data_IF_561426412088
#
_entry.id   IF_561426412088
#
_cell.length_a   1.000
_cell.length_b   1.000
_cell.length_c   1.000
_cell.angle_alpha   90.00
_cell.angle_beta   90.00
_cell.angle_gamma   90.00
#
_symmetry.space_group_name_H-M   'P 1'
#
loop_
_entity.id
_entity.type
_entity.pdbx_description
1 polymer ?
#
# COMPACT_ATOMS: atom_id res chain seq x y z
N UNK A 1 -9.64 9.64 -15.03
CA UNK A 1 -9.23 9.76 -13.57
C UNK A 1 -8.39 10.76 -12.86
N UNK A 2 -8.96 11.61 -12.14
CA UNK A 2 -8.29 12.65 -11.64
C UNK A 2 -6.90 11.77 -10.08
N UNK A 3 -6.20 13.02 -10.35
CA UNK A 3 -4.88 12.15 -10.08
C UNK A 3 -4.91 12.56 -8.72
N UNK A 4 -5.72 12.03 -7.21
CA UNK A 4 -6.68 12.51 -6.15
C UNK A 4 -5.87 11.30 -5.48
N UNK A 5 -5.53 11.61 -3.73
CA UNK A 5 -5.65 10.85 -3.21
C UNK A 5 -6.84 11.00 -2.26
N UNK A 6 -7.44 9.14 -2.22
CA UNK A 6 -8.76 9.66 -1.39
C UNK A 6 -8.45 9.06 0.28
N UNK A 7 -9.16 9.73 0.84
CA UNK A 7 -9.09 9.18 2.47
C UNK A 7 -9.74 8.06 3.11
N UNK A 8 -9.52 6.72 2.35
CA UNK A 8 -10.61 5.98 2.95
C UNK A 8 -10.49 5.43 4.43
N UNK A 9 -11.39 4.48 5.11
CA UNK A 9 -10.37 3.30 5.89
C UNK A 9 -9.58 2.84 6.28
N UNK A 10 -8.79 2.65 4.82
CA UNK A 10 -7.74 1.55 5.26
C UNK A 10 -6.74 2.82 5.32
N UNK A 11 -6.79 3.82 4.79
CA UNK A 11 -5.71 4.91 4.81
C UNK A 11 -5.88 5.48 6.08
N UNK A 12 -7.13 5.40 6.78
CA UNK A 12 -7.53 5.85 8.46
C UNK A 12 -6.39 4.90 9.20
N UNK A 13 -6.70 3.63 9.00
CA UNK A 13 -6.25 2.41 9.54
C UNK A 13 -4.88 2.59 9.46
N UNK A 14 -4.42 2.60 8.54
CA UNK A 14 -2.68 3.01 8.27
C UNK A 14 -1.86 4.13 8.95
N UNK A 15 -2.77 5.27 8.70
CA UNK A 15 -2.00 6.68 9.18
C UNK A 15 -2.29 6.06 11.45
N UNK A 16 -3.07 5.78 11.52
CA UNK A 16 -3.22 5.15 12.72
C UNK A 16 -2.08 4.69 13.70
N UNK A 17 -1.95 3.52 12.83
CA UNK A 17 -0.83 2.25 12.93
C UNK A 17 0.41 2.87 12.76
N UNK A 18 1.05 3.91 12.50
CA UNK A 18 1.77 5.02 12.05
C UNK A 18 2.04 5.75 13.14
N UNK A 19 0.98 6.24 13.36
CA UNK A 19 0.84 7.60 14.60
C UNK A 19 0.71 6.58 16.27
N UNK A 20 0.46 5.57 16.23
CA UNK A 20 0.61 4.56 17.20
C UNK A 20 2.31 4.33 16.98
N UNK A 21 3.08 3.92 16.70
CA UNK A 21 4.50 3.25 16.05
C UNK A 21 5.01 4.41 16.35
N UNK A 22 4.66 5.80 16.14
CA UNK A 22 5.57 7.05 16.69
C UNK A 22 5.23 7.32 18.64
N UNK A 23 4.32 6.75 19.16
CA UNK A 23 4.18 6.40 20.32
C UNK A 23 4.47 5.63 21.12
N UNK A 24 5.68 4.92 20.66
CA UNK A 24 5.64 2.92 20.90
C UNK A 24 6.78 3.21 22.69
N UNK A 25 6.26 3.16 23.03
CA UNK A 25 7.04 2.85 24.49
C UNK A 25 8.42 1.71 24.66
N UNK A 26 8.32 1.30 23.71
CA UNK A 26 9.71 0.55 23.58
C UNK A 26 10.21 0.59 22.38
N UNK A 27 11.66 1.26 21.88
CA UNK A 27 12.34 1.37 20.84
C UNK A 27 12.64 0.69 19.35
N UNK A 28 13.20 -0.39 20.25
CA UNK A 28 12.91 -1.49 19.24
C UNK A 28 11.73 -2.27 18.68
N UNK A 29 10.51 -2.18 19.36
CA UNK A 29 9.23 -1.84 18.23
C UNK A 29 9.18 -1.41 17.03
N UNK A 30 9.52 -1.34 15.96
CA UNK A 30 9.90 -0.60 14.86
C UNK A 30 9.05 -1.17 14.11
N UNK A 31 8.74 -2.46 13.56
CA UNK A 31 7.65 -3.38 12.62
C UNK A 31 6.78 -2.84 12.64
N UNK A 32 5.94 -2.64 11.36
CA UNK A 32 4.73 -2.40 11.40
C UNK A 32 4.32 -3.28 9.78
N UNK A 33 3.20 -4.12 10.40
CA UNK A 33 2.71 -5.13 9.43
C UNK A 33 1.86 -4.64 9.01
N UNK A 34 1.43 -4.67 7.26
CA UNK A 34 0.50 -3.97 6.71
C UNK A 34 -0.02 -5.09 5.33
N UNK A 35 -1.30 -5.74 5.90
CA UNK A 35 -1.50 -6.86 5.65
C UNK A 35 -2.96 -7.18 4.85
N UNK A 36 -3.68 -8.16 4.36
CA UNK A 36 -4.97 -7.59 3.28
C UNK A 36 -4.96 -8.45 1.86
N UNK A 37 -6.37 -8.97 1.55
CA UNK A 37 -6.05 -9.18 -0.11
C UNK A 37 -5.41 -8.80 -1.09
N UNK A 38 -5.08 -9.39 -1.78
CA UNK A 38 -4.65 -8.68 -3.11
C UNK A 38 -5.58 -7.47 -3.66
N UNK A 39 -5.55 -6.21 -4.69
CA UNK A 39 -6.10 -5.46 -4.80
C UNK A 39 -7.19 -4.44 -4.03
N UNK A 40 -6.90 -4.33 -2.58
CA UNK A 40 -7.00 -3.74 -1.18
C UNK A 40 -5.92 -2.20 -1.42
N UNK A 41 -5.74 -1.90 -2.28
CA UNK A 41 -4.75 -0.69 -2.43
C UNK A 41 -3.33 -0.47 -1.58
N UNK A 42 -3.27 -1.14 -0.74
CA UNK A 42 -1.81 -1.68 0.00
C UNK A 42 -0.89 -0.57 -0.55
N UNK A 43 0.06 -1.26 -1.53
CA UNK A 43 0.78 -0.90 -2.11
C UNK A 43 0.49 1.06 -2.38
N UNK A 44 -0.30 1.26 -2.77
CA UNK A 44 -0.95 1.94 -3.30
C UNK A 44 -0.54 3.29 -2.18
N UNK A 45 -1.51 3.19 -0.99
CA UNK A 45 -1.40 3.82 0.13
C UNK A 45 0.20 3.63 0.73
N UNK A 46 0.84 2.80 0.72
CA UNK A 46 2.04 2.69 1.67
C UNK A 46 3.02 3.97 1.05
N UNK A 47 3.15 3.71 -0.79
CA UNK A 47 3.69 4.66 -1.84
C UNK A 47 3.78 5.90 -1.85
N UNK A 48 2.34 6.38 -1.32
CA UNK A 48 1.66 7.74 -1.39
C UNK A 48 2.52 8.30 0.23
N UNK A 49 2.48 7.43 1.14
CA UNK A 49 2.70 7.81 2.37
C UNK A 49 4.53 8.00 2.44
N UNK A 50 5.09 7.10 1.95
CA UNK A 50 6.76 7.13 1.90
C UNK A 50 6.68 8.62 0.92
N UNK A 51 6.21 8.62 -0.48
CA UNK A 51 6.46 10.44 -0.85
C UNK A 51 6.27 11.69 -0.39
N UNK A 52 5.16 11.12 0.08
CA UNK A 52 4.94 12.93 1.46
C UNK A 52 5.61 12.75 2.30
N UNK A 53 6.24 11.95 3.04
CA UNK A 53 7.31 12.00 3.80
C UNK A 53 8.74 11.99 3.58
N UNK A 54 9.03 12.06 2.13
CA UNK A 54 10.44 11.62 1.87
C UNK A 54 11.08 10.22 2.74
N UNK A 55 9.92 9.38 2.61
CA UNK A 55 10.38 8.09 3.37
C UNK A 55 10.96 7.24 2.15
N UNK A 56 12.00 6.42 3.01
CA UNK A 56 12.38 4.97 1.96
C UNK A 56 10.99 4.33 1.47
N UNK A 57 10.80 3.99 0.07
CA UNK A 57 10.24 2.77 -0.16
C UNK A 57 10.78 2.06 -1.24
N UNK A 58 10.63 0.58 -0.99
CA UNK A 58 11.09 -0.26 -2.00
C UNK A 58 10.27 -1.87 -2.14
N UNK A 59 10.02 -2.54 -3.48
CA UNK A 59 9.32 -3.53 -3.36
C UNK A 59 10.46 -5.03 -3.43
N UNK A 60 9.94 -5.88 -2.39
CA UNK A 60 10.91 -7.04 -2.58
C UNK A 60 10.86 -8.12 -3.60
N UNK A 61 11.71 -8.81 -3.71
CA UNK A 61 12.16 -9.68 -5.15
C UNK A 61 12.00 -11.15 -4.53
N UNK A 62 11.88 -11.99 -5.37
CA UNK A 62 11.57 -13.08 -4.92
C UNK A 62 13.39 -13.58 -5.03
N UNK A 63 13.99 -13.86 -5.95
CA UNK A 63 15.80 -13.36 -5.32
C UNK A 63 16.11 -12.96 -4.84
N UNK A 64 15.74 -11.93 -4.17
CA UNK A 64 16.06 -11.20 -2.92
C UNK A 64 17.41 -11.59 -2.09
N UNK A 65 18.72 -11.44 -2.00
CA UNK A 65 19.63 -12.03 -1.04
C UNK A 65 19.88 -10.56 0.41
N UNK A 66 20.08 -11.04 1.54
CA UNK A 66 20.08 -9.54 2.05
C UNK A 66 21.39 -8.31 1.13
N UNK A 67 22.21 -8.92 1.04
CA UNK A 67 22.93 -8.30 0.08
C UNK A 67 22.55 -7.27 -1.28
N UNK A 68 21.73 -7.86 -2.07
CA UNK A 68 21.08 -7.18 -2.80
C UNK A 68 20.01 -6.26 -2.00
N UNK A 69 19.18 -6.76 -1.05
CA UNK A 69 18.54 -5.59 -0.09
C UNK A 69 18.49 -4.39 -0.04
N UNK A 70 20.18 -4.79 0.28
CA UNK A 70 20.84 -3.63 1.01
C UNK A 70 21.39 -2.47 -0.11
N UNK A 71 21.67 -3.32 -1.34
CA UNK A 71 22.13 -2.06 -2.66
C UNK A 71 20.75 -2.03 -2.63
N UNK A 72 19.87 -2.49 -3.00
CA UNK A 72 18.09 -1.53 -3.35
C UNK A 72 18.12 -0.57 -2.15
N UNK A 73 17.99 -0.76 -1.11
CA UNK A 73 17.90 0.22 -0.29
C UNK A 73 18.98 1.31 0.14
N UNK A 74 19.59 1.52 -0.42
CA UNK A 74 20.76 2.29 -0.73
C UNK A 74 20.47 3.11 -2.05
N UNK A 75 19.96 2.58 -3.02
CA UNK A 75 19.93 3.36 -4.23
C UNK A 75 18.41 4.36 -3.88
N UNK A 76 17.53 3.67 -3.30
CA UNK A 76 16.55 4.32 -2.47
C UNK A 76 16.34 5.56 -1.89
N UNK A 77 17.41 5.40 -0.90
CA UNK A 77 18.24 6.34 0.30
C UNK A 77 18.70 7.57 -1.20
N UNK A 78 18.69 7.61 -2.06
CA UNK A 78 19.87 8.59 -2.81
C UNK A 78 21.24 8.18 -2.71
N UNK A 79 21.81 7.08 -2.16
CA UNK A 79 22.94 7.12 -2.16
C UNK A 79 23.71 6.71 -3.26
N UNK A 80 24.82 7.18 -4.05
CA UNK A 80 25.19 6.97 -5.04
C UNK A 80 26.85 5.79 -4.84
N UNK A 81 27.27 5.95 -3.96
CA UNK A 81 28.19 5.16 -3.92
C UNK A 81 27.76 3.37 -4.22
N UNK A 82 28.59 2.65 -4.82
CA UNK A 82 28.13 1.46 -4.81
C UNK A 82 29.07 0.54 -4.22
N UNK A 83 29.11 0.34 -3.13
CA UNK A 83 30.07 -0.90 -2.53
C UNK A 83 29.92 -2.36 -3.01
N UNK A 84 30.61 -3.17 -3.15
CA UNK A 84 30.85 -4.60 -3.14
C UNK A 84 30.45 -4.89 -2.17
N UNK A 85 31.10 -4.65 -0.80
CA UNK A 85 31.11 -5.45 0.52
C UNK A 85 29.79 -5.38 1.14
N UNK A 86 29.68 -6.33 1.74
CA UNK A 86 28.19 -6.37 2.46
C UNK A 86 28.40 -5.53 3.92
N UNK A 87 29.45 -5.15 4.63
CA UNK A 87 29.60 -4.74 5.45
C UNK A 87 29.35 -2.98 4.94
N UNK A 88 30.19 -2.83 4.05
CA UNK A 88 30.69 -1.40 3.93
C UNK A 88 29.21 -0.58 3.33
N UNK A 89 27.98 -1.88 2.63
CA UNK A 89 26.34 -1.22 2.26
C UNK A 89 25.97 -1.08 3.80
N UNK A 90 26.06 -1.72 4.40
CA UNK A 90 25.56 -1.98 5.78
C UNK A 90 25.64 -1.00 6.74
N UNK A 91 27.01 -0.48 6.43
CA UNK A 91 27.32 1.09 7.23
C UNK A 91 26.78 2.54 6.62
N UNK A 92 26.81 2.47 5.62
CA UNK A 92 26.53 3.30 4.88
C UNK A 92 24.91 3.41 4.99
N UNK A 93 23.97 1.99 4.77
CA UNK A 93 22.51 2.18 4.55
C UNK A 93 22.08 2.68 6.16
N UNK A 94 22.78 1.97 7.42
CA UNK A 94 22.93 2.62 8.94
C UNK A 94 22.70 4.38 8.63
N UNK A 95 24.30 5.09 8.29
CA UNK A 95 24.17 6.33 7.97
C UNK A 95 23.28 6.93 7.21
N UNK A 96 22.71 6.69 6.06
CA UNK A 96 22.02 7.44 5.22
C UNK A 96 20.58 7.24 6.15
N UNK A 97 20.00 5.93 6.09
CA UNK A 97 18.66 6.22 7.20
C UNK A 97 18.83 7.22 8.30
N UNK A 98 19.66 7.14 8.99
CA UNK A 98 19.92 8.13 10.43
C UNK A 98 19.84 9.49 9.99
N UNK A 99 20.42 9.81 9.17
CA UNK A 99 20.58 10.98 8.39
C UNK A 99 19.04 11.57 7.95
N UNK A 100 18.24 11.13 7.29
CA UNK A 100 16.84 11.25 7.15
C UNK A 100 16.13 10.84 7.80
N UNK A 101 15.97 9.98 8.87
CA UNK A 101 15.40 10.18 10.15
C UNK A 101 15.71 11.33 10.87
N UNK A 102 16.65 12.20 10.88
CA UNK A 102 16.98 12.96 12.04
C UNK A 102 16.35 13.98 11.06
N UNK A 103 16.79 14.53 9.53
CA UNK A 103 16.26 15.21 8.65
C UNK A 103 14.43 15.77 8.78
N UNK A 104 14.15 14.17 8.74
CA UNK A 104 12.41 14.24 8.97
C UNK A 104 12.02 14.56 10.52
N UNK A 105 12.48 14.53 11.71
CA UNK A 105 12.48 14.46 12.85
C UNK A 105 12.51 16.22 13.05
N UNK A 106 13.83 17.20 12.92
CA UNK A 106 14.09 18.22 12.47
C UNK A 106 12.69 19.08 12.01
N UNK A 107 12.04 18.57 10.91
CA UNK A 107 11.02 19.13 10.56
C UNK A 107 9.36 18.86 10.79
N UNK A 108 9.27 17.79 11.91
CA UNK A 108 8.10 17.69 12.21
C UNK A 108 7.41 16.84 11.16
N UNK A 109 8.35 15.99 10.36
CA UNK A 109 8.15 14.77 9.35
C UNK A 109 8.12 13.59 10.17
N UNK A 110 7.09 12.41 9.74
CA UNK A 110 7.34 10.98 9.66
C UNK A 110 8.38 10.28 8.68
N UNK A 111 9.15 9.56 9.09
CA UNK A 111 10.18 8.92 8.25
C UNK A 111 9.84 7.19 8.95
N UNK A 112 9.99 6.80 7.68
CA UNK A 112 9.85 5.01 7.57
C UNK A 112 10.59 4.43 6.21
N UNK A 113 10.91 3.28 6.71
CA UNK A 113 10.86 2.67 5.48
C UNK A 113 10.12 1.27 5.13
N UNK A 114 9.33 1.56 4.07
CA UNK A 114 8.61 0.59 3.69
C UNK A 114 9.18 -0.16 2.44
N UNK A 115 8.88 -1.61 2.90
CA UNK A 115 8.89 -2.86 1.69
C UNK A 115 7.99 -3.78 1.34
N UNK A 116 7.85 -3.63 0.13
CA UNK A 116 6.59 -4.27 -0.29
C UNK A 116 6.34 -5.55 -0.97
N UNK A 117 5.42 -6.09 -1.05
CA UNK A 117 5.34 -7.91 -1.57
C UNK A 117 6.58 -8.65 -0.67
N UNK A 118 6.07 -8.31 0.81
CA UNK A 118 7.18 -9.66 1.97
C UNK A 118 6.66 -10.93 1.59
N UNK A 119 5.66 -11.12 1.18
CA UNK A 119 5.62 -12.42 1.11
C UNK A 119 6.87 -13.40 0.21
N UNK A 120 7.63 -12.44 -0.38
CA UNK A 120 8.25 -13.23 -1.12
C UNK A 120 9.43 -13.77 -0.14
N UNK A 121 9.91 -12.54 0.99
CA UNK A 121 11.31 -13.09 1.68
C UNK A 121 10.67 -13.48 3.31
N UNK A 122 9.24 -13.14 3.43
CA UNK A 122 7.93 -13.97 4.98
C UNK A 122 8.83 -15.08 5.17
N UNK A 123 9.76 -15.91 4.20
CA UNK A 123 9.77 -16.88 5.01
C UNK A 123 11.28 -17.26 5.48
N UNK A 124 12.08 -16.48 5.08
CA UNK A 124 13.51 -16.32 4.60
C UNK A 124 14.06 -15.77 6.39
N UNK A 125 14.39 -16.61 7.61
CA UNK A 125 15.27 -16.32 8.67
C UNK A 125 16.07 -15.16 8.47
N UNK A 126 17.00 -15.12 7.38
CA UNK A 126 18.34 -14.45 6.91
C UNK A 126 17.47 -12.72 6.59
N UNK A 127 16.54 -13.09 5.70
CA UNK A 127 16.06 -11.49 4.99
C UNK A 127 15.28 -11.23 6.46
N UNK A 128 14.59 -11.86 7.32
CA UNK A 128 14.13 -10.90 8.16
C UNK A 128 14.37 -10.70 8.99
N UNK A 129 15.89 -11.38 9.84
CA UNK A 129 17.28 -10.92 10.76
C UNK A 129 17.54 -9.57 10.30
N UNK A 130 18.03 -9.84 9.02
CA UNK A 130 18.97 -8.59 8.48
C UNK A 130 17.99 -6.97 8.57
N UNK A 131 16.54 -7.50 8.35
CA UNK A 131 15.61 -6.44 8.14
C UNK A 131 15.30 -6.11 9.98
N UNK A 132 15.57 -6.61 10.85
CA UNK A 132 14.87 -6.78 12.26
C UNK A 132 16.58 -5.37 12.84
N UNK A 133 17.68 -6.43 12.84
CA UNK A 133 18.75 -5.66 13.36
C UNK A 133 18.99 -4.49 12.38
N UNK A 134 18.71 -3.89 11.13
CA UNK A 134 18.15 -2.75 10.33
C UNK A 134 17.57 -1.83 11.55
N UNK A 135 16.27 -1.90 11.94
CA UNK A 135 15.37 -1.80 12.35
C UNK A 135 15.82 -1.11 13.79
N UNK A 136 16.26 -2.27 14.61
CA UNK A 136 16.91 -2.36 16.03
C UNK A 136 17.92 -0.94 16.13
N UNK A 137 18.90 -0.91 14.87
CA UNK A 137 20.11 -0.06 15.02
C UNK A 137 19.55 1.20 14.64
N UNK A 138 18.77 1.57 13.90
CA UNK A 138 18.47 2.57 13.44
C UNK A 138 17.44 3.46 14.39
N UNK A 139 16.38 2.40 15.18
CA UNK A 139 14.90 3.24 15.61
C UNK A 139 13.76 3.80 14.50
N UNK A 140 13.91 3.41 13.72
CA UNK A 140 12.61 3.94 12.57
C UNK A 140 11.91 2.82 12.33
N UNK A 141 10.86 3.20 11.78
CA UNK A 141 10.07 2.44 11.26
C UNK A 141 10.02 1.55 10.04
N UNK A 142 9.86 0.39 10.37
CA UNK A 142 9.98 -0.87 9.48
C UNK A 142 8.32 -0.92 8.79
N UNK A 143 8.07 -0.81 7.45
CA UNK A 143 6.60 -1.00 7.12
C UNK A 143 6.73 -1.96 6.09
N UNK A 144 6.10 -3.08 6.56
CA UNK A 144 6.06 -4.69 6.02
C UNK A 144 4.88 -4.91 5.08
N UNK A 145 4.86 -4.72 3.76
CA UNK A 145 3.80 -4.27 2.94
C UNK A 145 3.75 -6.60 2.25
N UNK A 146 2.37 -6.89 2.56
CA UNK A 146 2.13 -8.21 2.09
C UNK A 146 0.94 -8.83 2.02
N UNK A 147 0.29 -10.21 1.64
CA UNK A 147 -0.90 -10.78 1.09
C UNK A 147 -1.07 -11.75 2.48
N UNK A 148 -1.83 -11.29 3.27
CA UNK A 148 -2.92 -11.88 4.22
C UNK A 148 -2.54 -13.05 4.69
N UNK A 149 -1.12 -13.60 4.69
CA UNK A 149 -0.61 -14.59 4.95
C UNK A 149 1.36 -14.31 5.97
N UNK A 150 1.01 -12.87 5.86
CA UNK A 150 2.87 -12.49 6.19
C UNK A 150 2.46 -12.58 8.26
N UNK A 151 1.56 -12.05 8.69
CA UNK A 151 2.02 -12.35 10.05
C UNK A 151 1.77 -13.55 10.41
N UNK A 152 1.06 -14.71 9.77
CA UNK A 152 1.29 -16.48 10.07
C UNK A 152 2.58 -17.00 9.48
N UNK A 153 3.40 -16.32 8.80
CA UNK A 153 4.98 -16.52 8.21
C UNK A 153 5.63 -15.86 9.26
N UNK A 154 5.55 -14.47 9.76
CA UNK A 154 6.33 -14.52 11.17
C UNK A 154 6.24 -14.80 12.49
N UNK A 155 4.91 -15.88 12.60
CA UNK A 155 4.98 -16.76 13.98
C UNK A 155 5.81 -17.41 14.03
N UNK A 156 6.63 -18.20 13.06
CA UNK A 156 7.92 -19.00 12.91
C UNK A 156 8.90 -17.77 13.55
N UNK A 157 9.13 -16.99 13.34
CA UNK A 157 10.37 -16.08 13.73
C UNK A 157 10.08 -15.28 14.89
N UNK A 158 10.14 -15.67 16.24
CA UNK A 158 9.92 -14.74 17.77
C UNK A 158 10.18 -13.58 17.33
N UNK A 159 12.01 -14.17 17.57
CA UNK A 159 13.15 -12.80 17.30
C UNK A 159 12.23 -11.84 16.42
N UNK A 160 12.12 -11.85 15.14
CA UNK A 160 11.24 -10.95 14.41
C UNK A 160 9.71 -10.52 14.79
N UNK A 161 8.73 -10.98 15.28
CA UNK A 161 7.63 -10.86 15.74
C UNK A 161 7.31 -9.91 16.76
N UNK A 162 8.42 -10.24 18.37
CA UNK A 162 8.85 -9.43 19.10
C UNK A 162 8.79 -7.70 18.98
N UNK A 163 9.82 -7.52 17.53
CA UNK A 163 9.65 -6.02 16.80
C UNK A 163 8.33 -5.70 16.27
N UNK A 164 7.74 -6.36 16.00
CA UNK A 164 6.20 -5.83 15.38
C UNK A 164 5.29 -5.39 16.87
N UNK A 165 5.83 -3.79 16.53
CA UNK A 165 4.53 -2.66 17.32
C UNK A 165 3.42 -2.36 16.91
N UNK A 166 2.69 -2.95 15.12
CA UNK A 166 1.39 -2.61 14.95
C UNK A 166 1.03 -3.76 14.04
N UNK A 167 -0.03 -3.79 13.92
CA UNK A 167 -0.50 -4.78 12.53
C UNK A 167 -1.85 -4.32 12.21
N UNK A 168 -1.68 -3.43 10.93
CA UNK A 168 -2.70 -3.03 9.90
C UNK A 168 -3.31 -3.45 8.80
N UNK A 169 -4.73 -4.18 9.31
CA UNK A 169 -5.01 -5.00 8.25
C UNK A 169 -6.43 -4.10 7.64
N UNK A 170 -5.35 -4.06 6.25
CA UNK A 170 -6.59 -3.77 5.02
C UNK A 170 -8.04 -4.72 4.65
N UNK A 171 -9.19 -4.12 4.74
CA UNK A 171 -10.33 -4.78 4.80
C UNK A 171 -10.99 -4.30 2.98
N UNK A 172 -11.81 -4.96 2.36
CA UNK A 172 -12.67 -4.35 1.57
C UNK A 172 -13.71 -2.94 1.98
N UNK A 173 -13.40 -2.07 0.88
CA UNK A 173 -13.64 -0.55 1.14
C UNK A 173 -15.31 -1.05 1.69
N UNK A 174 -16.18 -0.35 2.38
CA UNK A 174 -17.45 -0.29 2.64
C UNK A 174 -18.02 0.57 1.42
N UNK A 175 -19.65 0.85 1.14
CA UNK A 175 -20.09 1.47 0.47
C UNK A 175 -19.77 3.07 0.26
N UNK A 176 -19.47 3.84 1.57
CA UNK A 176 -19.27 5.47 1.36
C UNK A 176 -17.70 5.00 1.24
N UNK A 177 -16.51 4.72 1.55
CA UNK A 177 -15.74 4.78 0.97
C UNK A 177 -15.78 4.17 -0.84
N UNK A 178 -16.41 3.53 -1.19
CA UNK A 178 -16.58 3.39 -3.22
C UNK A 178 -16.76 4.61 -3.18
N UNK A 179 -18.15 5.25 -2.82
CA UNK A 179 -18.26 6.44 -3.07
C UNK A 179 -17.29 7.25 -2.94
N UNK A 180 -16.94 7.70 -2.01
CA UNK A 180 -15.63 8.75 -1.90
C UNK A 180 -14.76 8.61 -3.33
N UNK A 181 -14.31 7.63 -3.45
CA UNK A 181 -13.49 7.12 -4.29
C UNK A 181 -13.94 7.86 -5.94
N UNK A 182 -15.03 7.10 -5.96
CA UNK A 182 -15.47 7.22 -7.31
C UNK A 182 -15.96 8.74 -7.49
N UNK A 183 -16.17 9.45 -6.54
CA UNK A 183 -16.78 10.67 -6.59
C UNK A 183 -15.27 11.72 -6.36
N UNK A 184 -14.38 11.38 -5.76
CA UNK A 184 -13.46 11.94 -6.42
C UNK A 184 -12.39 11.28 -7.37
N UNK A 185 -12.53 10.40 -7.41
CA UNK A 185 -11.51 10.25 -9.28
C UNK A 185 -12.16 10.42 -10.68
N UNK A 186 -13.82 9.84 -10.32
CA UNK A 186 -13.91 10.24 -11.85
C UNK A 186 -14.62 11.76 -12.31
N UNK A 187 -13.76 11.78 -13.33
CA UNK A 187 -14.11 13.14 -14.03
C UNK A 187 -15.82 13.43 -14.59
N UNK A 188 -16.40 12.42 -14.33
CA UNK A 188 -17.82 13.03 -14.88
C UNK A 188 -18.57 12.14 -13.90
N UNK A 189 -19.78 12.81 -13.51
CA UNK A 189 -21.16 12.61 -12.56
C UNK A 189 -21.45 11.23 -12.69
N UNK A 190 -21.67 10.42 -11.42
CA UNK A 190 -21.61 9.38 -11.49
C UNK A 190 -23.55 9.27 -10.43
N UNK A 191 -23.86 8.67 -10.59
CA UNK A 191 -25.73 8.72 -10.15
C UNK A 191 -24.92 7.73 -8.83
N UNK A 192 -26.14 7.51 -7.65
CA UNK A 192 -26.27 6.90 -6.73
C UNK A 192 -26.08 5.27 -6.87
N UNK A 193 -27.59 5.14 -8.02
CA UNK A 193 -27.93 3.78 -8.49
C UNK A 193 -26.17 2.91 -9.04
N UNK A 194 -25.43 3.66 -9.66
CA UNK A 194 -24.38 3.07 -10.67
C UNK A 194 -23.22 3.09 -9.78
N UNK A 195 -23.21 4.11 -8.65
CA UNK A 195 -21.96 3.66 -7.79
C UNK A 195 -22.54 2.11 -6.91
N UNK A 196 -23.50 2.41 -6.38
CA UNK A 196 -24.17 0.94 -5.39
C UNK A 196 -24.06 -0.16 -5.99
N UNK A 197 -24.24 -0.23 -7.98
CA UNK A 197 -24.15 -1.19 -8.26
C UNK A 197 -22.53 -1.44 -8.48
N UNK A 198 -21.49 -0.99 -8.68
CA UNK A 198 -20.31 -0.68 -8.60
C UNK A 198 -19.50 -1.00 -7.71
N UNK A 199 -20.26 -0.88 -6.84
CA UNK A 199 -19.93 -1.43 -5.53
C UNK A 199 -20.08 -2.80 -4.74
N UNK A 200 -21.38 -3.50 -5.47
CA UNK A 200 -21.58 -4.82 -5.58
C UNK A 200 -20.75 -5.91 -6.08
N UNK A 201 -20.47 -5.44 -7.47
CA UNK A 201 -20.10 -5.99 -8.46
C UNK A 201 -18.56 -5.74 -8.10
N UNK A 202 -17.84 -4.83 -7.41
CA UNK A 202 -16.23 -4.93 -7.23
C UNK A 202 -15.73 -5.78 -6.05
N UNK A 203 -17.10 -6.19 -5.07
CA UNK A 203 -17.32 -6.54 -3.83
C UNK A 203 -16.48 -5.86 -2.76
N UNK A 204 -16.25 -4.14 -2.91
CA UNK A 204 -15.59 -3.66 -2.25
C UNK A 204 -13.85 -3.30 -2.40
N UNK A 205 -13.31 -4.22 -3.61
CA UNK A 205 -11.58 -4.39 -3.78
C UNK A 205 -11.56 -3.04 -4.85
N UNK A 206 -10.51 -2.11 -3.87
CA UNK A 206 -10.21 -1.12 -4.95
C UNK A 206 -9.80 -1.03 -6.10
N UNK A 207 -9.27 -1.98 -6.68
CA UNK A 207 -8.64 -2.29 -8.26
C UNK A 207 -10.07 -2.25 -8.72
N UNK A 208 -10.75 -3.12 -8.60
CA UNK A 208 -11.90 -3.54 -9.46
C UNK A 208 -12.79 -1.79 -9.54
N UNK A 209 -13.07 -1.54 -7.96
CA UNK A 209 -13.67 -0.07 -8.56
C UNK A 209 -13.28 0.71 -9.50
N UNK A 210 -11.57 1.04 -9.11
CA UNK A 210 -10.90 1.64 -10.29
C UNK A 210 -11.21 1.31 -11.63
N UNK A 211 -10.96 0.29 -11.87
CA UNK A 211 -11.26 -0.38 -13.13
C UNK A 211 -12.71 0.04 -13.90
N UNK A 212 -13.57 -0.21 -12.69
CA UNK A 212 -15.09 0.67 -13.28
C UNK A 212 -15.31 1.84 -13.31
N UNK A 213 -14.23 2.60 -12.90
CA UNK A 213 -14.50 3.97 -12.82
C UNK A 213 -14.40 4.21 -14.10
N UNK A 214 -12.87 3.60 -14.74
CA UNK A 214 -12.32 3.88 -15.85
C UNK A 214 -13.78 3.68 -17.10
N UNK A 215 -13.98 2.83 -17.49
CA UNK A 215 -15.05 2.06 -18.13
C UNK A 215 -16.28 3.03 -18.33
N UNK A 216 -16.73 3.76 -16.86
CA UNK A 216 -17.67 4.57 -16.64
C UNK A 216 -17.68 6.16 -16.58
N UNK A 217 -16.20 6.55 -17.04
CA UNK A 217 -15.57 7.90 -17.41
C UNK A 217 -15.57 7.58 -18.82
N UNK A 218 -15.26 6.59 -19.68
CA UNK A 218 -14.64 6.64 -20.34
C UNK A 218 -16.18 6.52 -21.87
N UNK A 219 -17.11 6.11 -21.20
CA UNK A 219 -18.37 6.69 -21.78
C UNK A 219 -19.04 7.71 -21.23
N UNK A 220 -19.15 7.88 -20.32
CA UNK A 220 -20.03 9.26 -20.23
C UNK A 220 -19.26 10.68 -20.92
N UNK A 221 -17.29 10.49 -20.85
CA UNK A 221 -17.15 11.16 -21.88
C UNK A 221 -17.59 11.02 -23.62
N UNK A 222 -17.72 10.09 -24.07
CA UNK A 222 -17.84 9.36 -25.33
C UNK A 222 -19.66 9.79 -25.67
N UNK A 223 -20.16 10.08 -24.24
CA UNK A 223 -21.94 10.56 -24.81
C UNK A 223 -21.92 12.02 -24.49
N UNK A 224 -21.00 12.52 -24.15
CA UNK A 224 -21.06 13.96 -23.60
C UNK A 224 -21.58 14.32 -22.41
N UNK A 225 -21.99 13.71 -21.67
CA UNK A 225 -23.53 13.72 -20.67
C UNK A 225 -22.97 13.96 -18.78
N UNK A 226 -23.68 14.48 -18.73
CA UNK A 226 -23.12 15.21 -16.93
C UNK A 226 -23.67 14.54 -15.95
N UNK A 227 -24.20 13.49 -16.41
CA UNK A 227 -24.84 12.08 -15.20
C UNK A 227 -24.97 10.80 -15.71
N UNK A 228 -24.11 10.20 -15.16
CA UNK A 228 -23.77 8.40 -15.76
C UNK A 228 -24.83 7.52 -14.47
N UNK A 229 -25.71 7.06 -14.51
CA UNK A 229 -26.57 6.49 -13.75
C UNK A 229 -26.55 4.59 -14.58
N UNK A 230 -27.27 3.61 -13.87
CA UNK A 230 -27.65 2.55 -14.52
C UNK A 230 -28.35 2.10 -15.82
N UNK A 231 -29.37 3.68 -15.80
CA UNK A 231 -30.21 3.16 -17.22
C UNK A 231 -29.43 3.71 -18.43
N UNK A 232 -28.20 4.75 -18.07
CA UNK A 232 -27.50 5.68 -18.86
C UNK A 232 -26.64 4.55 -19.55
N UNK A 233 -26.30 3.48 -18.43
CA UNK A 233 -24.72 3.12 -18.82
C UNK A 233 -25.22 1.30 -19.28
N UNK A 234 -26.28 0.98 -19.20
CA UNK A 234 -27.21 -0.38 -19.57
C UNK A 234 -26.67 -0.77 -20.93
N UNK A 235 -25.88 -2.33 -21.58
CA UNK A 235 -25.68 -2.63 -22.06
C UNK A 235 -24.12 -2.43 -21.95
N UNK A 236 -23.48 -1.73 -21.16
CA UNK A 236 -22.10 -1.74 -21.42
C UNK A 236 -21.47 -2.16 -20.36
N UNK A 237 -20.05 -2.77 -20.43
CA UNK A 237 -19.53 -3.12 -19.81
C UNK A 237 -18.65 -2.36 -18.58
N UNK A 238 -19.29 -2.57 -17.24
CA UNK A 238 -18.75 -1.71 -16.39
C UNK A 238 -17.75 -2.27 -15.40
N UNK A 239 -16.63 -3.72 -15.50
CA UNK A 239 -15.86 -3.94 -14.94
C UNK A 239 -16.11 -5.67 -15.27
N UNK A 240 -14.33 -6.04 -15.14
CA UNK A 240 -14.32 -7.57 -15.12
C UNK A 240 -14.27 -8.58 -14.10
N UNK A 241 -14.70 -9.69 -13.76
CA UNK A 241 -15.32 -10.42 -13.00
C UNK A 241 -14.07 -10.36 -12.42
N UNK A 242 -13.45 -10.74 -11.04
CA UNK A 242 -12.30 -10.85 -10.36
C UNK A 242 -12.23 -12.38 -10.34
N UNK A 243 -12.93 -13.44 -10.53
CA UNK A 243 -12.54 -15.08 -10.34
C UNK A 243 -12.61 -15.42 -11.73
N UNK A 244 -13.64 -15.43 -12.84
CA UNK A 244 -13.86 -15.25 -14.04
C UNK A 244 -13.22 -14.69 -15.20
N UNK A 245 -12.49 -13.63 -15.08
CA UNK A 245 -12.29 -12.54 -15.59
C UNK A 245 -13.60 -12.64 -17.36
N UNK A 246 -14.63 -12.76 -17.25
CA UNK A 246 -15.80 -12.09 -17.76
C UNK A 246 -16.34 -10.73 -17.57
N UNK A 247 -16.80 -10.17 -18.44
CA UNK A 247 -17.52 -8.75 -18.68
C UNK A 247 -18.54 -9.04 -17.87
N UNK A 248 -18.62 -7.90 -16.64
CA UNK A 248 -19.68 -7.33 -15.90
C UNK A 248 -20.39 -6.65 -16.72
N UNK A 249 -21.77 -7.19 -17.41
CA UNK A 249 -22.51 -5.70 -18.53
C UNK A 249 -23.46 -4.97 -17.60
N UNK A 250 -24.07 -4.27 -17.45
CA UNK A 250 -25.30 -3.04 -16.66
C UNK A 250 -26.34 -3.34 -17.38
N UNK A 251 -27.41 -3.87 -16.44
CA UNK A 251 -28.46 -4.66 -16.86
C UNK A 251 -29.35 -3.36 -16.30
N UNK A 252 -30.51 -2.90 -17.40
CA UNK A 252 -31.48 -1.60 -16.54
C UNK A 252 -32.20 -2.32 -15.83
N UNK A 253 -32.63 -1.71 -14.90
CA UNK A 253 -33.75 -1.85 -14.22
C UNK A 253 -35.21 -2.38 -14.44
N UNK A 254 -35.95 -3.32 -13.97
CA UNK A 254 -36.68 -3.65 -14.63
C UNK A 254 -37.95 -2.80 -13.42
#
# INVERSE_FOLDING_TARGET
MRLKFVNTQNVKKMMAGMAAIEQRGAGEACLVIVDGSPGLGKTENVSYLAAQNASTFVRAKREWTPNWMLGELLEACGVREKPASFERKYRLLIEALSMQAKAAEDNGEMFFVGIDEVDYICRSEKMLSSIRDLSDLVEVPFVLVGMGKVRDSLKRFPQVTSRVGQYVRFDRMPIEDTEKVVRGLCEVEVKDDLIALLHEKSKGFVREVKEGIAHIERFGKMQGSTGIGVDEMTGQVLLNDRETSRPIIVRGGK
#
